data_IF_548741651648
#
_entry.id   IF_548741651648
#
_cell.length_a   1.000
_cell.length_b   1.000
_cell.length_c   1.000
_cell.angle_alpha   90.00
_cell.angle_beta   90.00
_cell.angle_gamma   90.00
#
_symmetry.space_group_name_H-M   'P 1'
#
loop_
_entity.id
_entity.type
_entity.pdbx_description
1 polymer ?
#
# COMPACT_ATOMS: atom_id res chain seq x y z
N UNK A 1 -25.07 30.11 -2.00
CA UNK A 1 -24.32 28.73 -1.29
C UNK A 1 -22.76 29.73 -1.54
N UNK A 2 -22.15 29.80 -0.36
CA UNK A 2 -20.47 29.76 -0.34
C UNK A 2 -19.59 29.22 -1.25
N UNK A 3 -18.75 28.86 -2.08
CA UNK A 3 -17.85 28.17 -3.03
C UNK A 3 -17.35 27.83 -1.90
N UNK A 4 -16.83 26.45 -1.38
CA UNK A 4 -15.74 25.45 -1.03
C UNK A 4 -14.48 26.05 -1.17
N UNK A 5 -13.69 26.65 -0.70
CA UNK A 5 -12.04 26.60 -1.13
C UNK A 5 -11.80 24.97 -1.31
N UNK A 6 -10.24 25.50 -2.12
CA UNK A 6 -9.81 24.17 -2.73
C UNK A 6 -9.59 22.88 -1.23
N UNK A 7 -9.35 23.77 -0.13
CA UNK A 7 -8.56 23.09 1.08
C UNK A 7 -9.76 22.54 1.67
N UNK A 8 -10.91 23.37 2.11
CA UNK A 8 -12.09 22.38 2.05
C UNK A 8 -13.15 21.21 1.46
N UNK A 9 -12.41 21.92 -0.03
CA UNK A 9 -12.95 20.52 -1.25
C UNK A 9 -11.95 19.50 -0.96
N UNK A 10 -11.14 19.37 -0.60
CA UNK A 10 -9.96 18.32 -0.01
C UNK A 10 -10.08 17.60 0.71
N UNK A 11 -10.44 18.17 2.23
CA UNK A 11 -10.71 17.32 3.38
C UNK A 11 -12.27 16.60 2.37
N UNK A 12 -12.68 17.10 2.42
CA UNK A 12 -14.35 16.21 1.81
C UNK A 12 -14.06 15.60 1.02
N UNK A 13 -12.76 15.30 0.15
CA UNK A 13 -12.78 14.18 -1.14
C UNK A 13 -12.07 13.27 -0.13
N UNK A 14 -10.77 13.70 1.07
CA UNK A 14 -10.64 12.56 2.24
C UNK A 14 -11.85 11.72 3.05
N UNK A 15 -12.68 13.03 3.48
CA UNK A 15 -13.78 12.34 4.21
C UNK A 15 -14.57 11.23 3.00
N UNK A 16 -14.83 11.35 2.03
CA UNK A 16 -15.64 10.74 1.14
C UNK A 16 -14.88 9.74 0.83
N UNK A 17 -13.57 9.70 0.77
CA UNK A 17 -12.99 8.00 0.46
C UNK A 17 -12.58 7.36 1.75
N UNK A 18 -12.52 7.63 2.85
CA UNK A 18 -13.14 7.05 3.76
C UNK A 18 -13.71 5.72 4.10
N UNK A 19 -14.66 5.29 2.94
CA UNK A 19 -15.74 4.68 2.51
C UNK A 19 -15.39 3.89 1.11
N UNK A 20 -14.85 4.17 0.44
CA UNK A 20 -14.42 3.73 -0.77
C UNK A 20 -13.04 3.47 -1.38
N UNK A 21 -12.14 4.34 -0.61
CA UNK A 21 -10.92 4.10 -0.48
C UNK A 21 -9.94 4.02 0.71
N UNK A 22 -10.50 4.10 1.19
CA UNK A 22 -10.44 3.44 2.65
C UNK A 22 -9.15 4.96 3.69
N UNK A 23 -9.89 5.93 3.36
CA UNK A 23 -8.46 7.47 3.68
C UNK A 23 -7.03 7.35 3.14
N UNK A 24 -6.72 7.13 2.04
CA UNK A 24 -5.70 6.75 1.08
C UNK A 24 -6.27 7.53 -0.45
N UNK A 25 -5.48 8.58 -0.41
CA UNK A 25 -5.72 9.10 -1.76
C UNK A 25 -4.21 8.84 -2.53
N UNK A 26 -4.36 8.90 -4.06
CA UNK A 26 -2.95 9.35 -4.81
C UNK A 26 -3.23 10.52 -5.06
N UNK A 27 -2.51 11.13 -5.64
CA UNK A 27 -2.28 12.29 -6.55
C UNK A 27 -3.66 12.68 -7.48
N UNK A 28 -3.62 11.40 -8.68
CA UNK A 28 -4.41 11.57 -9.20
C UNK A 28 -6.09 11.59 -9.05
N UNK A 29 -6.31 10.59 -7.95
CA UNK A 29 -7.48 10.60 -7.07
C UNK A 29 -7.81 12.09 -6.56
N UNK A 30 -7.07 12.50 -6.31
CA UNK A 30 -7.47 14.01 -5.99
C UNK A 30 -7.23 15.00 -6.81
N UNK A 31 -6.97 14.62 -7.69
CA UNK A 31 -7.20 15.55 -9.10
C UNK A 31 -8.89 15.08 -9.57
N UNK A 32 -9.14 13.92 -9.36
CA UNK A 32 -10.22 13.57 -9.70
C UNK A 32 -11.38 13.74 -8.60
N UNK A 33 -11.07 13.80 -7.68
CA UNK A 33 -12.21 14.12 -6.26
C UNK A 33 -12.76 16.10 -6.58
N UNK A 34 -11.11 16.65 -6.84
CA UNK A 34 -11.40 18.35 -6.96
C UNK A 34 -11.91 19.05 -8.26
N UNK A 35 -11.96 17.80 -9.15
CA UNK A 35 -12.39 18.06 -10.53
C UNK A 35 -11.45 19.22 -11.26
N UNK A 36 -10.82 18.36 -11.05
CA UNK A 36 -8.56 19.62 -11.07
C UNK A 36 -7.96 18.90 -12.16
N UNK A 37 -6.70 19.41 -13.09
CA UNK A 37 -5.94 18.50 -13.87
C UNK A 37 -4.95 18.66 -12.69
N UNK A 38 -3.99 17.26 -13.00
CA UNK A 38 -2.66 16.65 -12.46
C UNK A 38 -1.34 17.45 -12.84
N UNK A 39 -1.44 18.83 -12.23
CA UNK A 39 -0.56 20.07 -12.38
C UNK A 39 0.30 20.41 -11.48
N UNK A 40 1.10 21.57 -11.77
CA UNK A 40 2.33 22.27 -10.79
C UNK A 40 1.00 23.23 -9.83
N UNK A 41 0.27 23.14 -9.84
CA UNK A 41 -0.72 23.99 -9.17
C UNK A 41 -0.96 23.39 -7.83
N UNK A 42 -1.78 21.54 -8.31
CA UNK A 42 -2.19 21.00 -7.29
C UNK A 42 -1.06 20.30 -6.57
N UNK A 43 0.26 19.91 -7.16
CA UNK A 43 0.97 19.53 -6.55
C UNK A 43 1.73 20.61 -5.42
N UNK A 44 1.49 22.12 -5.46
CA UNK A 44 1.77 23.09 -4.73
C UNK A 44 0.76 22.79 -3.53
N UNK A 45 -0.63 22.90 -3.83
CA UNK A 45 -1.31 23.14 -2.81
C UNK A 45 -1.05 22.04 -2.11
N UNK A 46 -0.86 20.41 -2.19
CA UNK A 46 -0.98 19.42 -1.85
C UNK A 46 0.80 19.73 -0.49
N UNK A 47 1.76 20.07 -1.42
CA UNK A 47 3.14 20.50 -0.66
C UNK A 47 2.66 21.88 0.81
N UNK A 48 1.89 22.92 -0.06
CA UNK A 48 1.29 23.07 1.03
C UNK A 48 0.58 22.77 2.39
N UNK A 49 -0.32 22.13 1.93
CA UNK A 49 -1.60 20.80 2.86
C UNK A 49 -0.52 20.32 3.99
N UNK A 50 0.70 19.89 3.12
CA UNK A 50 1.28 18.79 4.24
C UNK A 50 2.53 19.89 5.24
N UNK A 51 3.20 21.50 4.60
CA UNK A 51 3.44 22.06 5.59
C UNK A 51 2.30 22.18 6.59
N UNK A 52 1.54 22.95 6.43
CA UNK A 52 0.01 23.16 7.70
C UNK A 52 -0.40 21.90 8.18
N UNK A 53 0.05 20.82 8.08
CA UNK A 53 -0.40 19.49 8.71
C UNK A 53 -1.67 18.72 8.55
N UNK A 54 -2.21 19.55 7.60
CA UNK A 54 -3.71 18.97 7.24
C UNK A 54 -3.96 17.64 6.19
N UNK A 55 -2.69 17.53 5.73
CA UNK A 55 -2.91 15.69 5.18
C UNK A 55 -1.27 15.18 5.15
N UNK A 56 -1.23 14.05 5.32
CA UNK A 56 0.17 13.69 5.56
C UNK A 56 0.58 13.12 3.94
N UNK A 57 2.27 13.13 3.57
CA UNK A 57 2.66 12.50 2.15
C UNK A 57 2.93 10.80 2.93
N UNK A 58 2.10 10.23 2.54
CA UNK A 58 2.85 8.46 3.11
C UNK A 58 3.68 8.34 1.75
N UNK A 59 3.58 8.42 0.92
CA UNK A 59 4.78 8.01 -0.73
C UNK A 59 4.62 9.14 -1.53
N UNK A 60 5.63 8.65 -2.49
CA UNK A 60 5.79 9.47 -3.61
C UNK A 60 4.15 9.54 -4.12
N UNK A 61 3.76 10.75 -4.08
CA UNK A 61 2.22 10.81 -4.98
C UNK A 61 0.84 10.59 -4.26
N UNK A 62 0.75 9.61 -2.75
CA UNK A 62 0.36 9.17 -1.97
C UNK A 62 0.09 10.02 -0.67
N UNK A 63 -1.30 10.33 -0.56
CA UNK A 63 -1.83 11.32 1.20
C UNK A 63 -2.76 10.68 1.69
N UNK A 64 -2.96 11.08 2.85
CA UNK A 64 -4.04 10.66 3.70
C UNK A 64 -4.45 12.03 4.40
N UNK A 65 -5.78 12.52 5.02
CA UNK A 65 -5.81 13.63 5.72
C UNK A 65 -5.62 13.14 7.36
N UNK A 66 -5.10 14.11 8.00
CA UNK A 66 -4.22 13.90 9.40
C UNK A 66 -5.94 14.15 9.67
N UNK A 67 -6.86 14.75 9.79
CA UNK A 67 -8.05 14.64 10.55
C UNK A 67 -9.07 13.33 10.46
N UNK A 68 -9.17 12.71 9.20
CA UNK A 68 -9.36 11.49 8.89
C UNK A 68 -8.85 10.59 8.58
N UNK A 69 -7.83 10.04 9.43
CA UNK A 69 -6.59 9.14 9.02
C UNK A 69 -7.41 7.77 8.61
N UNK A 70 -6.60 7.06 7.73
CA UNK A 70 -7.21 5.92 7.10
C UNK A 70 -7.17 4.76 8.60
N UNK A 71 -8.18 3.84 8.89
CA UNK A 71 -7.57 2.90 10.03
C UNK A 71 -6.22 1.92 10.31
N UNK A 72 -5.54 2.61 11.35
CA UNK A 72 -4.30 2.19 11.22
C UNK A 72 -3.90 0.43 10.53
N UNK A 73 -5.29 -0.36 11.34
CA UNK A 73 -4.93 -1.81 11.02
C UNK A 73 -4.54 -2.19 9.72
N UNK A 74 -5.18 -1.42 8.70
CA UNK A 74 -5.70 -1.78 7.38
C UNK A 74 -4.59 -0.74 6.67
N UNK A 75 -4.48 0.25 6.87
CA UNK A 75 -3.54 1.61 5.96
C UNK A 75 -2.24 1.20 5.49
N UNK A 76 -1.25 0.11 6.11
CA UNK A 76 -0.01 -0.18 5.63
C UNK A 76 -1.06 -0.92 3.68
N UNK A 77 -1.50 -1.63 4.17
CA UNK A 77 -1.67 -2.62 2.50
C UNK A 77 -3.01 -1.49 1.58
N UNK A 78 -3.34 -1.06 2.36
CA UNK A 78 -3.91 0.56 1.11
C UNK A 78 -3.03 1.19 0.74
N UNK A 79 -1.99 1.25 1.13
CA UNK A 79 -0.76 1.89 0.63
C UNK A 79 -0.32 1.27 0.20
N UNK A 80 -0.22 0.01 0.44
CA UNK A 80 0.92 -1.29 -0.63
C UNK A 80 0.32 -1.15 -2.03
N UNK A 81 -1.47 -1.19 -2.17
CA UNK A 81 -2.56 -1.24 -3.20
C UNK A 81 -1.77 -0.03 -4.24
N UNK A 82 -1.67 0.86 -3.30
CA UNK A 82 -1.56 2.44 -4.17
C UNK A 82 0.13 2.46 -4.91
N UNK A 83 1.24 2.37 -4.09
CA UNK A 83 2.82 2.54 -4.48
C UNK A 83 2.70 1.77 -6.10
N UNK A 84 2.08 0.32 -5.81
CA UNK A 84 2.33 -0.38 -7.10
C UNK A 84 1.31 -1.01 -7.77
N UNK A 85 0.01 0.11 -8.09
CA UNK A 85 -0.97 0.10 -8.53
C UNK A 85 -1.02 -0.20 -9.73
N UNK A 86 -1.40 -1.36 -10.77
CA UNK A 86 -1.90 -1.45 -12.18
C UNK A 86 -1.13 -2.86 -12.35
N UNK A 87 -0.20 -2.86 -11.45
CA UNK A 87 0.13 -4.91 -11.59
C UNK A 87 0.33 -5.71 -10.83
N UNK A 88 0.20 -7.14 -11.05
CA UNK A 88 0.16 -8.02 -9.78
C UNK A 88 1.00 -7.68 -8.22
N UNK A 89 0.61 -7.41 -7.49
CA UNK A 89 1.11 -7.47 -6.38
C UNK A 89 0.32 -8.61 -5.26
N UNK A 90 1.43 -9.23 -4.31
CA UNK A 90 0.78 -10.19 -3.49
C UNK A 90 1.94 -10.27 -2.17
N UNK A 91 0.98 -10.52 -1.16
CA UNK A 91 2.00 -10.81 0.41
C UNK A 91 2.50 -11.81 0.35
N UNK A 92 4.11 -12.33 0.72
CA UNK A 92 4.37 -13.15 0.43
C UNK A 92 5.78 -13.36 1.17
N UNK A 93 6.45 -14.57 1.23
CA UNK A 93 7.76 -14.38 2.26
C UNK A 93 7.50 -14.73 3.06
N UNK A 94 8.56 -14.03 4.25
CA UNK A 94 7.96 -13.40 6.25
C UNK A 94 6.57 -13.24 6.22
N UNK A 95 6.32 -12.24 5.79
CA UNK A 95 5.54 -11.72 6.15
C UNK A 95 4.11 -12.59 6.10
N UNK A 96 3.89 -13.23 4.76
CA UNK A 96 2.74 -14.35 4.71
C UNK A 96 2.90 -15.95 5.98
N UNK A 97 4.20 -16.53 5.69
CA UNK A 97 4.66 -17.40 6.59
C UNK A 97 4.20 -16.86 8.11
N UNK A 98 4.38 -15.28 8.49
CA UNK A 98 4.75 -15.36 10.18
C UNK A 98 2.77 -15.07 10.38
N UNK A 99 2.02 -15.12 8.94
CA UNK A 99 0.57 -14.66 9.31
C UNK A 99 -0.21 -15.78 9.64
N UNK A 100 0.60 -17.41 8.97
CA UNK A 100 0.10 -18.30 8.87
C UNK A 100 0.34 -19.33 10.39
N UNK A 101 1.92 -18.55 11.19
CA UNK A 101 2.30 -19.37 11.50
C UNK A 101 2.97 -20.38 11.06
N UNK A 102 3.94 -20.66 10.35
CA UNK A 102 5.05 -21.65 9.40
C UNK A 102 6.27 -21.22 10.13
N UNK A 103 5.97 -19.57 10.63
CA UNK A 103 7.63 -19.12 11.20
C UNK A 103 7.18 -18.33 12.33
N UNK A 104 8.24 -18.57 13.24
CA UNK A 104 7.63 -17.40 14.81
C UNK A 104 8.09 -16.27 14.79
N UNK A 105 9.41 -16.22 13.70
CA UNK A 105 9.52 -14.61 13.87
C UNK A 105 8.68 -14.02 13.15
N UNK A 106 7.99 -12.68 13.44
CA UNK A 106 7.63 -11.82 13.58
C UNK A 106 8.05 -10.75 12.72
N UNK A 107 8.13 -10.12 11.54
CA UNK A 107 8.89 -8.89 11.29
C UNK A 107 8.23 -8.01 11.60
N UNK A 108 8.62 -7.34 12.94
CA UNK A 108 7.66 -6.04 13.20
C UNK A 108 7.44 -5.19 12.00
N UNK A 109 6.82 -4.54 11.75
CA UNK A 109 6.47 -3.18 10.99
C UNK A 109 7.10 -3.25 9.77
N UNK A 110 7.56 -4.53 9.22
CA UNK A 110 7.26 -4.65 7.66
C UNK A 110 6.80 -5.45 6.90
N UNK A 111 6.28 -5.19 5.53
CA UNK A 111 5.12 -6.27 4.93
C UNK A 111 5.94 -6.70 4.06
N UNK A 112 6.05 -7.94 3.33
CA UNK A 112 7.00 -8.23 2.04
C UNK A 112 5.83 -8.67 1.12
N UNK A 113 6.10 -8.14 0.42
CA UNK A 113 5.29 -8.20 -0.93
C UNK A 113 5.84 -8.52 -2.56
N UNK A 114 5.23 -9.62 -3.24
CA UNK A 114 6.05 -10.06 -4.21
C UNK A 114 4.92 -9.52 -5.17
N UNK A 115 5.70 -8.83 -6.25
CA UNK A 115 5.29 -7.61 -7.08
C UNK A 115 5.56 -7.95 -8.73
N UNK A 116 5.15 -7.37 -9.80
CA UNK A 116 5.53 -7.65 -11.26
C UNK A 116 5.84 -6.41 -11.58
N UNK A 117 5.91 -5.28 -10.66
CA UNK A 117 6.45 -4.18 -11.02
C UNK A 117 7.77 -4.00 -10.45
N UNK A 118 8.28 -2.72 -10.16
CA UNK A 118 9.96 -2.46 -10.02
C UNK A 118 9.73 -2.29 -8.52
N UNK A 119 10.83 -3.35 -7.91
CA UNK A 119 11.25 -3.39 -6.74
C UNK A 119 11.21 -2.11 -5.94
N UNK A 120 11.16 -2.21 -4.18
CA UNK A 120 11.53 -0.97 -3.88
C UNK A 120 11.28 -1.13 -2.36
N UNK A 121 12.01 0.07 -1.04
CA UNK A 121 11.51 0.09 0.15
C UNK A 121 10.44 1.59 0.20
N UNK A 122 9.83 1.33 0.99
CA UNK A 122 9.21 2.68 1.27
C UNK A 122 8.36 2.25 2.95
N UNK A 123 9.30 3.42 3.54
CA UNK A 123 8.77 3.40 4.78
C UNK A 123 8.01 4.45 4.77
N UNK A 124 6.54 4.44 5.81
CA UNK A 124 5.02 4.93 6.09
C UNK A 124 5.08 5.04 7.17
N UNK A 125 4.16 6.02 7.77
CA UNK A 125 3.50 6.05 8.95
C UNK A 125 3.48 4.44 9.73
N UNK A 126 2.83 3.76 9.15
CA UNK A 126 2.85 2.66 9.71
C UNK A 126 3.19 1.28 9.39
N UNK A 127 4.49 1.65 9.07
CA UNK A 127 5.64 0.23 8.87
C UNK A 127 6.08 1.01 7.69
N UNK A 128 6.79 -0.55 7.19
CA UNK A 128 7.72 -0.47 6.08
C UNK A 128 7.26 -1.27 5.12
N UNK A 129 7.17 -1.14 3.68
CA UNK A 129 6.63 -1.72 2.65
C UNK A 129 7.85 -1.81 1.74
N UNK A 130 8.09 -3.67 1.58
CA UNK A 130 8.82 -4.01 1.04
C UNK A 130 8.67 -4.73 0.15
N UNK A 131 8.62 -4.15 -1.24
CA UNK A 131 8.39 -5.11 -2.85
C UNK A 131 9.42 -5.08 -3.52
N UNK A 132 9.80 -6.87 -3.62
CA UNK A 132 10.56 -7.57 -4.35
C UNK A 132 9.78 -8.11 -5.76
N UNK A 133 10.80 -7.71 -6.81
CA UNK A 133 10.16 -8.02 -8.08
C UNK A 133 10.57 -9.38 -8.22
N UNK A 134 9.33 -9.89 -9.20
CA UNK A 134 9.52 -11.39 -9.18
C UNK A 134 9.19 -11.37 -11.25
N UNK A 135 10.36 -12.13 -12.10
CA UNK A 135 10.46 -12.38 -13.03
C UNK A 135 9.50 -13.14 -14.01
N UNK A 136 8.97 -14.57 -12.71
CA UNK A 136 8.24 -15.65 -13.50
C UNK A 136 6.75 -15.13 -13.38
N UNK A 137 6.63 -15.70 -14.40
CA UNK A 137 4.91 -15.32 -15.42
C UNK A 137 3.73 -15.47 -14.04
N UNK A 138 3.22 -14.99 -14.79
CA UNK A 138 1.36 -14.62 -13.52
C UNK A 138 0.77 -15.91 -13.65
N UNK A 139 0.65 -16.98 -14.95
CA UNK A 139 0.43 -18.67 -14.67
C UNK A 139 0.65 -19.08 -13.64
N UNK A 140 2.29 -19.10 -13.52
CA UNK A 140 2.86 -19.78 -12.38
C UNK A 140 2.87 -19.53 -11.27
N UNK A 141 2.03 -18.29 -10.73
CA UNK A 141 1.93 -17.73 -9.58
C UNK A 141 0.19 -17.79 -9.21
N UNK A 142 -0.75 -17.25 -10.28
CA UNK A 142 -2.19 -17.14 -10.08
C UNK A 142 -2.78 -18.49 -9.19
N UNK A 143 -2.68 -19.21 -9.03
CA UNK A 143 -3.20 -20.64 -8.83
C UNK A 143 -3.14 -20.78 -7.04
N UNK A 144 -1.69 -20.33 -6.85
CA UNK A 144 -0.83 -20.27 -5.39
C UNK A 144 -1.20 -19.31 -4.58
N UNK A 145 -2.23 -17.78 -5.25
CA UNK A 145 -2.46 -16.68 -4.33
C UNK A 145 -3.62 -16.59 -4.05
N UNK A 146 -4.31 -16.07 -2.89
CA UNK A 146 -5.39 -15.74 -3.02
C UNK A 146 -6.05 -14.39 -2.16
N UNK A 147 -7.46 -13.72 -2.52
CA UNK A 147 -8.23 -12.59 -2.37
C UNK A 147 -7.71 -12.67 -0.84
N UNK A 148 -6.95 -11.80 0.02
CA UNK A 148 -7.87 -11.54 1.26
C UNK A 148 -8.90 -10.34 1.63
N UNK A 149 -9.98 -10.58 2.22
CA UNK A 149 -10.71 -9.68 1.79
C UNK A 149 -10.67 -8.58 3.01
N UNK A 150 -10.28 -9.53 3.76
CA UNK A 150 -10.16 -8.39 5.05
C UNK A 150 -8.83 -6.36 4.68
N UNK A 151 -8.08 -6.95 3.88
CA UNK A 151 -6.72 -6.23 3.22
C UNK A 151 -7.23 -6.14 2.17
N UNK A 152 -8.07 -6.31 1.01
CA UNK A 152 -8.25 -6.12 -0.43
C UNK A 152 -7.04 -6.59 -0.88
N UNK A 153 -6.45 -7.59 -0.53
CA UNK A 153 -4.86 -7.44 -0.99
C UNK A 153 -4.98 -9.32 -1.58
N UNK A 154 -4.26 -9.49 -2.59
CA UNK A 154 -3.67 -11.18 -2.62
C UNK A 154 -2.73 -11.27 -1.68
N UNK A 155 -2.47 -12.65 -0.96
CA UNK A 155 -1.65 -13.29 0.08
C UNK A 155 -1.26 -14.81 -1.19
N UNK A 156 0.25 -15.29 -0.74
CA UNK A 156 0.19 -16.19 -1.16
C UNK A 156 -0.13 -17.32 -0.76
N UNK A 157 -0.04 -18.73 -0.72
CA UNK A 157 -0.10 -20.03 -0.34
C UNK A 157 0.99 -20.22 0.64
N UNK A 158 1.09 -21.21 1.52
CA UNK A 158 2.52 -21.35 1.80
C UNK A 158 3.59 -21.91 0.83
N UNK A 159 2.91 -22.64 0.09
CA UNK A 159 3.98 -23.39 -0.45
C UNK A 159 4.26 -22.14 -1.17
N UNK A 160 3.92 -21.49 -2.21
CA UNK A 160 4.26 -20.10 -2.64
C UNK A 160 4.65 -19.32 -1.68
N UNK A 161 5.03 -18.86 -0.89
CA UNK A 161 5.91 -17.99 -0.21
C UNK A 161 6.99 -19.11 0.27
N UNK A 162 7.37 -20.45 0.48
CA UNK A 162 8.37 -20.93 0.81
C UNK A 162 9.00 -21.04 -1.42
N UNK A 163 8.38 -20.41 -2.12
CA UNK A 163 8.95 -20.57 -3.08
C UNK A 163 9.34 -19.83 -3.33
N UNK A 164 8.77 -18.18 -3.24
CA UNK A 164 9.43 -17.31 -2.87
C UNK A 164 10.85 -16.44 -2.36
N UNK A 165 10.59 -17.33 -0.72
CA UNK A 165 11.68 -17.03 -0.26
C UNK A 165 13.09 -17.52 -1.00
N UNK A 166 12.64 -18.95 -1.35
CA UNK A 166 14.12 -20.10 -2.41
C UNK A 166 14.25 -18.89 -3.29
N UNK A 167 13.35 -18.45 -4.28
CA UNK A 167 13.54 -17.85 -5.60
C UNK A 167 14.62 -16.59 -4.83
N UNK A 168 14.16 -15.93 -4.25
CA UNK A 168 14.99 -14.47 -3.95
C UNK A 168 16.20 -14.19 -2.84
N UNK A 169 16.35 -15.99 -2.79
CA UNK A 169 17.58 -16.42 -1.97
C UNK A 169 17.47 -15.66 -0.35
N UNK A 170 16.74 -15.65 0.05
CA UNK A 170 16.13 -15.26 1.60
C UNK A 170 16.94 -16.38 2.29
N UNK A 171 16.76 -16.05 3.73
CA UNK A 171 17.57 -16.44 4.60
C UNK A 171 16.01 -17.94 4.83
N UNK A 172 16.92 -19.37 5.06
CA UNK A 172 15.78 -20.48 5.22
C UNK A 172 15.40 -21.36 6.19
N UNK A 173 16.64 -20.61 6.86
CA UNK A 173 16.97 -21.62 8.68
C UNK A 173 15.37 -21.39 9.20
N UNK A 174 14.98 -19.81 9.05
CA UNK A 174 13.49 -19.96 9.57
C UNK A 174 12.36 -20.51 9.28
N UNK A 175 12.38 -21.57 8.71
CA UNK A 175 11.48 -22.71 8.42
C UNK A 175 11.69 -23.66 9.09
N UNK A 176 13.33 -24.34 9.84
CA UNK A 176 13.56 -25.20 10.45
C UNK A 176 12.90 -24.86 11.54
N UNK A 177 11.90 -25.83 11.97
CA UNK A 177 11.60 -25.83 13.61
C UNK A 177 12.62 -26.86 14.79
#
# INVERSE_FOLDING_TARGET
MKHLSKKEQLLSAFSASTKAGGGVLTLAEIAFYLNAENNIALRKLLTDCVKKGIVRRLAAGIYESTLTPPDPLTAIYKIANKIRGGVLNYISLESQLSYTGVISQIVMGRVTIMTKGRKGTFETPYGVLEFTHTSRPVDKIASNIYLDPEIMMYRASNEQAISDLRATKRNLHMLEN
#
